data_IF_785431326549
#
_entry.id   IF_785431326549
#
_cell.length_a   1.000
_cell.length_b   1.000
_cell.length_c   1.000
_cell.angle_alpha   90.00
_cell.angle_beta   90.00
_cell.angle_gamma   90.00
#
_symmetry.space_group_name_H-M   'P 1'
#
loop_
_entity.id
_entity.type
_entity.pdbx_description
1 polymer ?
#
# COMPACT_ATOMS: atom_id res chain seq x y z
N UNK A 1 -1.24 4.60 -1.43
CA UNK A 1 -2.08 5.13 -1.27
C UNK A 1 -3.89 5.10 -1.29
N UNK A 2 -4.25 4.52 -2.71
CA UNK A 2 -5.50 4.20 -2.92
C UNK A 2 -6.40 2.89 -1.94
N UNK A 3 -5.10 1.83 -1.94
CA UNK A 3 -5.92 0.64 -1.14
C UNK A 3 -5.81 1.09 0.02
N UNK A 4 -4.74 1.63 0.68
CA UNK A 4 -4.98 2.37 2.11
C UNK A 4 -6.26 2.97 2.29
N UNK A 5 -7.09 3.73 1.78
CA UNK A 5 -7.80 4.25 1.76
C UNK A 5 -9.23 3.51 1.72
N UNK A 6 -9.06 2.51 0.48
CA UNK A 6 -10.28 1.81 0.87
C UNK A 6 -10.37 1.23 1.87
N UNK A 7 -9.00 0.50 2.98
CA UNK A 7 -8.96 -0.11 3.85
C UNK A 7 -10.16 0.97 4.93
N UNK A 8 -9.25 2.50 5.31
CA UNK A 8 -9.68 3.57 5.83
C UNK A 8 -11.54 3.43 5.53
N UNK A 9 -11.92 3.56 4.18
CA UNK A 9 -13.19 3.74 4.10
C UNK A 9 -14.26 2.39 4.04
N UNK A 10 -13.44 1.21 4.17
CA UNK A 10 -14.01 -0.27 4.48
C UNK A 10 -14.57 -0.18 6.39
N UNK A 11 -13.62 0.30 6.80
CA UNK A 11 -13.75 0.31 8.29
C UNK A 11 -14.83 1.53 8.94
N UNK A 12 -14.65 2.54 7.77
CA UNK A 12 -15.69 3.34 8.12
C UNK A 12 -17.12 3.20 8.10
N UNK A 13 -17.40 2.33 7.01
CA UNK A 13 -18.51 1.88 6.81
C UNK A 13 -19.30 0.37 8.08
N UNK A 14 -17.92 -0.15 8.01
CA UNK A 14 -17.90 -0.87 9.23
C UNK A 14 -18.64 -0.58 10.46
N UNK A 15 -18.21 0.82 11.00
CA UNK A 15 -18.59 1.07 12.33
C UNK A 15 -19.64 2.00 12.17
N UNK A 16 -19.72 2.52 11.00
CA UNK A 16 -21.00 3.87 11.45
C UNK A 16 -20.45 5.10 10.90
N UNK A 17 -18.84 4.83 11.24
CA UNK A 17 -18.47 6.71 12.05
C UNK A 17 -17.85 7.26 10.81
N UNK A 18 -17.10 8.66 10.62
CA UNK A 18 -16.55 9.33 10.12
C UNK A 18 -15.40 8.40 9.80
N UNK A 19 -15.37 9.11 8.46
CA UNK A 19 -13.69 8.61 7.86
C UNK A 19 -12.69 9.41 8.85
N UNK A 20 -12.61 10.26 9.44
CA UNK A 20 -11.62 11.23 9.53
C UNK A 20 -11.50 10.46 11.63
N UNK A 21 -12.04 9.85 11.87
CA UNK A 21 -12.10 8.89 13.00
C UNK A 21 -11.93 7.35 12.92
N UNK A 22 -10.95 7.13 11.34
CA UNK A 22 -10.08 5.96 11.45
C UNK A 22 -8.76 6.41 10.73
N UNK A 23 -8.41 5.81 11.17
CA UNK A 23 -6.92 6.65 11.15
C UNK A 23 -5.36 5.60 10.67
N UNK A 24 -4.51 5.93 10.13
CA UNK A 24 -3.29 5.24 9.93
C UNK A 24 -3.55 3.68 9.37
N UNK A 25 -4.57 3.35 8.60
CA UNK A 25 -4.68 2.33 7.46
C UNK A 25 -3.41 2.49 6.62
N UNK A 26 -3.23 1.01 6.58
CA UNK A 26 -1.96 0.68 5.70
C UNK A 26 -2.25 -0.42 4.90
N UNK A 27 -1.63 -0.28 3.47
CA UNK A 27 -1.75 -1.09 3.00
C UNK A 27 0.08 -1.41 1.95
N UNK A 28 0.53 -2.32 2.20
CA UNK A 28 2.22 -2.11 1.73
C UNK A 28 2.16 -3.66 0.41
N UNK A 29 3.74 -3.80 -0.34
CA UNK A 29 3.47 -4.71 -1.00
C UNK A 29 3.26 -4.28 -2.68
N UNK A 30 2.59 -5.04 -3.25
CA UNK A 30 1.59 -5.28 -4.62
C UNK A 30 0.34 -5.26 -4.59
N UNK A 31 -0.05 -4.82 -5.23
CA UNK A 31 -1.59 -4.52 -5.48
C UNK A 31 -2.24 -5.84 -5.46
N UNK A 32 -4.06 -5.39 -5.49
CA UNK A 32 -4.39 -6.27 -5.65
C UNK A 32 -4.95 -7.57 -4.52
N UNK A 33 -4.67 -8.93 -4.89
CA UNK A 33 -4.61 -9.73 -3.73
C UNK A 33 -3.17 -10.34 -3.20
N UNK A 34 -2.81 -9.30 -3.86
CA UNK A 34 -1.10 -9.54 -3.34
C UNK A 34 -0.41 -8.16 -2.23
N UNK A 35 -1.52 -7.26 -1.69
CA UNK A 35 -1.48 -6.64 -0.60
C UNK A 35 -1.19 -7.00 -0.01
N UNK A 36 -0.37 -6.87 0.93
CA UNK A 36 -0.62 -6.53 2.67
C UNK A 36 -0.96 -5.42 3.15
N UNK A 37 -2.25 -6.05 3.42
CA UNK A 37 -3.43 -5.30 4.66
C UNK A 37 -2.81 -4.93 6.27
N UNK A 38 -2.29 -3.96 6.60
CA UNK A 38 -1.65 -3.99 7.95
C UNK A 38 -3.01 -3.05 9.01
N UNK A 39 -3.55 -4.23 9.59
CA UNK A 39 -3.90 -3.84 11.00
C UNK A 39 -3.18 -3.11 11.98
N UNK A 40 -2.32 -3.57 12.09
CA UNK A 40 -1.41 -3.44 13.84
C UNK A 40 -1.01 -1.57 13.42
N UNK A 41 -1.25 -0.86 12.54
CA UNK A 41 -0.93 0.28 12.05
C UNK A 41 -2.16 1.62 12.40
N UNK A 42 -3.44 0.59 12.40
CA UNK A 42 -5.03 1.42 11.97
C UNK A 42 -5.52 1.78 13.23
N UNK A 43 -6.34 2.59 13.29
CA UNK A 43 -7.13 3.09 14.78
C UNK A 43 -8.56 3.56 14.55
N UNK A 44 -9.18 2.88 15.40
CA UNK A 44 -10.75 3.47 15.17
C UNK A 44 -11.21 4.02 16.26
N UNK A 45 -11.84 5.39 16.32
CA UNK A 45 -12.14 6.21 17.41
C UNK A 45 -10.91 6.18 18.40
N UNK A 46 -9.57 6.24 17.86
CA UNK A 46 -8.38 6.42 18.86
C UNK A 46 -7.57 4.87 19.33
N UNK A 47 -9.04 3.97 18.70
CA UNK A 47 -7.92 2.61 19.42
C UNK A 47 -7.73 1.73 18.70
N UNK A 48 -6.83 1.01 18.98
CA UNK A 48 -5.87 0.08 18.09
C UNK A 48 -6.83 -0.50 17.53
N UNK A 49 -7.07 -1.30 16.46
CA UNK A 49 -7.67 -1.93 15.41
C UNK A 49 -7.60 -3.24 15.74
N UNK A 50 -5.66 -3.56 16.48
CA UNK A 50 -5.68 -5.13 16.91
C UNK A 50 -6.47 -5.03 17.93
N UNK A 51 -6.80 -4.51 18.97
CA UNK A 51 -7.92 -4.76 20.06
C UNK A 51 -9.24 -4.84 19.79
N UNK A 52 -9.34 -4.56 18.87
CA UNK A 52 -11.00 -4.66 18.64
C UNK A 52 -11.55 -5.73 17.36
N UNK A 53 -10.41 -6.55 16.82
CA UNK A 53 -10.65 -7.51 16.22
C UNK A 53 -10.38 -8.67 16.79
N UNK A 54 -11.82 -9.57 16.58
CA UNK A 54 -11.99 -10.72 17.38
C UNK A 54 -13.23 -10.40 18.48
N UNK A 55 -13.58 -8.56 18.78
CA UNK A 55 -14.52 -8.55 19.53
C UNK A 55 -15.69 -8.49 18.66
N UNK A 56 -16.94 -8.37 19.74
CA UNK A 56 -18.41 -8.02 18.97
C UNK A 56 -18.34 -7.15 18.03
N UNK A 57 -17.54 -6.21 18.32
CA UNK A 57 -17.76 -5.20 17.23
C UNK A 57 -17.01 -5.29 16.13
N UNK A 58 -15.92 -6.30 16.07
CA UNK A 58 -15.12 -6.53 14.64
C UNK A 58 -14.76 -7.88 14.71
N UNK A 59 -16.03 -8.65 14.61
CA UNK A 59 -15.50 -10.33 14.73
C UNK A 59 -14.30 -10.79 13.52
N UNK A 60 -13.32 -12.05 13.82
CA UNK A 60 -12.25 -12.02 12.29
C UNK A 60 -12.54 -12.31 11.25
N UNK A 61 -13.42 -13.22 11.36
CA UNK A 61 -14.69 -13.18 10.00
C UNK A 61 -14.89 -12.17 9.16
N UNK A 62 -15.37 -10.95 9.75
CA UNK A 62 -15.76 -9.52 9.34
C UNK A 62 -14.40 -9.41 8.61
N UNK A 63 -13.43 -9.16 9.98
CA UNK A 63 -12.31 -8.41 9.36
C UNK A 63 -11.80 -8.86 8.40
N UNK A 64 -11.95 -10.29 8.32
CA UNK A 64 -11.97 -11.37 7.06
C UNK A 64 -12.56 -10.48 5.44
N UNK A 65 -13.49 -10.52 5.79
CA UNK A 65 -14.25 -9.75 4.46
C UNK A 65 -13.70 -8.21 3.97
N UNK A 66 -13.72 -7.92 5.42
CA UNK A 66 -12.96 -6.48 5.20
C UNK A 66 -11.63 -6.16 4.29
N UNK A 67 -10.49 -7.18 4.82
CA UNK A 67 -9.50 -7.77 3.95
C UNK A 67 -9.64 -8.05 2.48
N UNK A 68 -11.06 -8.36 1.98
CA UNK A 68 -10.70 -8.97 0.71
C UNK A 68 -11.75 -8.55 0.03
N UNK A 69 -12.41 -7.28 0.53
CA UNK A 69 -13.03 -6.49 0.14
C UNK A 69 -11.98 -5.17 -0.49
N UNK A 70 -11.07 -4.93 0.67
CA UNK A 70 -9.53 -3.81 0.13
C UNK A 70 -9.18 -4.35 -0.83
N UNK A 71 -8.67 -5.49 -1.18
CA UNK A 71 -8.00 -6.16 -1.98
C UNK A 71 -8.28 -6.69 -3.25
N UNK A 72 -9.40 -6.51 -3.23
CA UNK A 72 -10.61 -6.62 -4.90
C UNK A 72 -11.30 -5.39 -5.19
N UNK A 73 -11.12 -4.74 -4.18
CA UNK A 73 -11.72 -3.66 -4.58
C UNK A 73 -11.92 -3.09 -5.79
N UNK A 74 -10.58 -3.11 -6.29
CA UNK A 74 -10.20 -2.52 -7.88
C UNK A 74 -10.74 -3.37 -8.98
N UNK A 75 -10.71 -4.51 -9.04
CA UNK A 75 -11.44 -5.80 -9.76
C UNK A 75 -13.27 -5.23 -9.71
N UNK A 76 -13.43 -5.16 -8.47
CA UNK A 76 -14.75 -5.00 -8.39
C UNK A 76 -15.50 -3.66 -8.93
N UNK A 77 -14.51 -2.62 -8.71
CA UNK A 77 -15.13 -1.22 -9.78
C UNK A 77 -14.66 -1.48 -11.17
N UNK A 78 -13.80 -2.45 -11.69
CA UNK A 78 -13.66 -2.72 -12.90
C UNK A 78 -14.86 -3.49 -13.79
N UNK A 79 -15.18 -4.48 -12.72
CA UNK A 79 -16.82 -5.12 -12.77
C UNK A 79 -18.07 -4.41 -13.28
N UNK A 80 -18.36 -3.50 -12.21
CA UNK A 80 -19.33 -2.27 -12.59
C UNK A 80 -18.94 -1.47 -13.37
N UNK A 81 -18.16 -0.86 -13.68
CA UNK A 81 -17.86 0.62 -14.71
C UNK A 81 -17.14 -0.38 -16.44
N UNK A 82 -17.27 -1.56 -16.38
CA UNK A 82 -16.55 -2.04 -17.07
C UNK A 82 -15.13 -1.37 -17.60
N UNK A 83 -13.96 -0.82 -16.96
CA UNK A 83 -13.20 0.16 -17.00
C UNK A 83 -12.63 0.11 -15.32
N UNK A 84 -11.31 0.55 -14.80
CA UNK A 84 -10.31 1.18 -14.08
C UNK A 84 -11.52 2.32 -13.93
N UNK A 85 -11.49 2.41 -12.45
CA UNK A 85 -11.51 4.54 -11.63
C UNK A 85 -9.83 5.48 -12.28
N UNK A 86 -10.22 6.26 -12.66
CA UNK A 86 -9.32 7.16 -13.23
C UNK A 86 -9.64 8.73 -12.25
N UNK A 87 -11.05 8.71 -11.30
CA UNK A 87 -10.66 10.09 -10.56
C UNK A 87 -9.98 9.90 -9.40
N UNK A 88 -10.25 8.59 -8.49
CA UNK A 88 -9.06 8.96 -7.26
C UNK A 88 -7.84 8.87 -7.59
N UNK A 89 -7.49 8.16 -8.44
CA UNK A 89 -5.75 7.89 -8.73
C UNK A 89 -5.65 9.44 -9.36
N UNK A 90 -5.85 9.99 -10.38
CA UNK A 90 -5.77 11.60 -11.18
C UNK A 90 -5.71 12.84 -9.57
N UNK A 91 -6.59 12.36 -8.59
CA UNK A 91 -6.89 12.97 -7.49
C UNK A 91 -5.25 12.81 -6.20
N UNK A 92 -5.04 11.72 -6.16
CA UNK A 92 -3.80 11.56 -5.43
C UNK A 92 -2.58 11.90 -5.78
N UNK A 93 -2.51 11.87 -7.06
CA UNK A 93 -1.65 12.50 -8.09
C UNK A 93 -1.28 13.39 -7.71
N UNK A 94 -2.32 14.55 -7.96
CA UNK A 94 -2.60 15.68 -7.52
C UNK A 94 -1.73 15.74 -6.79
N UNK A 95 -2.42 15.32 -5.60
CA UNK A 95 -1.89 15.82 -4.15
C UNK A 95 -0.24 15.41 -3.78
N UNK A 96 0.22 14.17 -4.09
CA UNK A 96 1.44 14.11 -4.50
C UNK A 96 2.19 15.08 -5.07
N UNK A 97 2.04 15.64 -6.36
CA UNK A 97 2.70 16.36 -7.27
C UNK A 97 2.54 17.90 -6.30
N UNK A 98 1.68 18.02 -5.43
CA UNK A 98 1.47 19.67 -4.77
C UNK A 98 2.30 19.26 -3.36
N UNK A 99 2.70 17.93 -3.06
CA UNK A 99 3.40 18.10 -1.80
C UNK A 99 5.03 18.21 -2.83
N UNK A 100 5.61 17.77 -3.59
CA UNK A 100 6.47 18.00 -4.15
C UNK A 100 6.73 19.22 -4.44
N UNK A 101 5.81 20.05 -4.34
CA UNK A 101 6.03 21.82 -4.88
C UNK A 101 6.13 22.60 -3.99
N UNK A 102 5.68 22.02 -2.72
CA UNK A 102 6.30 22.21 -0.92
C UNK A 102 4.90 23.06 -0.55
N UNK A 103 3.90 21.95 -1.10
CA UNK A 103 2.34 22.39 -0.50
C UNK A 103 1.90 21.15 0.89
N UNK A 104 1.18 20.85 1.23
CA UNK A 104 1.21 19.70 2.55
C UNK A 104 1.66 18.38 2.11
N UNK A 105 2.54 17.91 2.99
CA UNK A 105 3.54 16.53 2.73
C UNK A 105 2.47 15.76 2.48
N UNK A 106 2.42 14.69 1.30
CA UNK A 106 1.65 13.78 1.37
C UNK A 106 2.46 12.54 2.22
N UNK A 107 1.58 11.78 2.65
CA UNK A 107 2.15 11.13 3.81
C UNK A 107 1.02 9.41 3.64
N UNK A 108 0.92 8.84 2.63
CA UNK A 108 0.57 7.64 2.06
C UNK A 108 1.35 6.15 1.94
N UNK A 109 0.94 5.62 2.26
CA UNK A 109 1.99 4.79 1.14
C UNK A 109 1.80 4.58 -0.58
N UNK A 110 2.89 4.72 -1.36
CA UNK A 110 3.23 5.10 -2.61
C UNK A 110 4.10 3.60 -3.16
N UNK A 111 3.80 3.49 -4.23
CA UNK A 111 4.77 3.07 -5.08
C UNK A 111 5.73 3.83 -5.33
N UNK A 112 6.78 2.62 -4.61
CA UNK A 112 8.67 3.21 -4.68
C UNK A 112 9.50 2.13 -4.56
N UNK A 113 10.84 2.75 -5.20
CA UNK A 113 12.11 1.60 -5.62
C UNK A 113 12.53 1.72 -3.57
N UNK A 114 12.50 -0.09 -3.71
CA UNK A 114 12.74 -0.55 -2.27
C UNK A 114 14.41 -1.41 -1.93
N UNK A 115 15.06 -1.01 -1.12
CA UNK A 115 16.83 -1.47 -1.40
C UNK A 115 16.83 -1.22 0.00
N UNK A 116 16.80 -1.63 1.11
CA UNK A 116 17.14 -1.55 1.81
C UNK A 116 17.76 -3.31 2.96
N UNK A 117 18.52 -4.08 2.26
CA UNK A 117 18.82 -5.72 2.54
C UNK A 117 17.62 -6.48 2.94
N UNK A 118 16.61 -6.13 3.12
CA UNK A 118 15.60 -7.00 3.39
C UNK A 118 15.02 -7.15 2.41
N UNK A 119 14.34 -5.94 1.56
CA UNK A 119 13.69 -5.97 0.60
C UNK A 119 14.33 -5.16 -0.64
N UNK A 120 14.79 -5.68 -1.87
CA UNK A 120 16.10 -5.23 -2.28
C UNK A 120 15.57 -5.58 -4.02
N UNK A 121 16.07 -4.17 -4.52
CA UNK A 121 15.30 -3.98 -6.17
C UNK A 121 14.05 -4.22 -6.40
N UNK A 122 13.10 -3.59 -5.78
CA UNK A 122 12.00 -3.86 -6.29
C UNK A 122 11.23 -2.25 -6.00
N UNK A 123 9.96 -1.98 -7.00
CA UNK A 123 8.71 -1.20 -6.71
C UNK A 123 7.73 -2.14 -5.96
N UNK A 124 7.39 -1.27 -4.93
CA UNK A 124 6.11 -1.82 -4.54
C UNK A 124 5.69 -0.62 -3.10
N UNK A 125 4.79 -0.84 -2.91
CA UNK A 125 3.88 0.06 -2.30
C UNK A 125 4.55 0.00 -0.82
N UNK A 126 5.25 1.16 -0.27
CA UNK A 126 6.08 1.37 1.49
C UNK A 126 5.46 2.37 1.71
N UNK A 127 5.78 2.53 2.75
CA UNK A 127 5.58 3.87 3.99
C UNK A 127 6.31 5.53 3.23
N UNK A 128 5.48 5.95 3.06
CA UNK A 128 6.45 7.01 2.20
C UNK A 128 5.80 8.20 2.44
N UNK A 129 7.03 9.26 2.75
CA UNK A 129 6.40 10.84 2.55
C UNK A 129 7.08 11.64 1.54
N UNK A 130 6.55 12.65 1.03
CA UNK A 130 6.38 12.83 -0.41
C UNK A 130 6.48 14.56 -0.17
N UNK A 131 7.51 15.46 0.13
CA UNK A 131 7.71 16.72 -0.21
C UNK A 131 8.27 17.68 -0.49
N UNK A 132 8.57 18.62 -0.55
CA UNK A 132 9.50 19.75 -1.25
C UNK A 132 11.05 19.17 -1.37
N UNK A 133 11.16 18.96 -0.45
CA UNK A 133 12.77 17.96 -0.08
C UNK A 133 12.89 16.55 -0.40
N UNK A 134 11.97 15.86 -1.21
CA UNK A 134 12.40 15.26 -2.06
C UNK A 134 11.21 13.43 -1.33
N UNK A 135 11.39 12.20 -1.93
CA UNK A 135 10.55 11.03 -1.20
C UNK A 135 11.25 10.71 -0.02
N UNK A 136 10.85 10.32 1.16
CA UNK A 136 11.39 9.55 2.52
C UNK A 136 10.49 8.67 2.35
N UNK A 137 11.51 7.45 2.44
CA UNK A 137 11.10 5.87 3.25
C UNK A 137 11.09 5.87 4.58
N UNK A 138 10.42 5.21 5.22
CA UNK A 138 10.39 4.92 6.23
C UNK A 138 10.08 3.06 6.66
N UNK A 139 11.30 2.45 7.88
CA UNK A 139 10.79 1.52 8.03
C UNK A 139 9.18 1.28 8.25
N UNK A 140 8.91 -0.36 7.62
CA UNK A 140 8.02 -0.92 7.77
C UNK A 140 7.66 -1.89 8.92
N UNK A 141 6.79 -1.85 10.35
CA UNK A 141 6.71 -3.00 11.26
C UNK A 141 5.50 -3.33 11.01
N UNK A 142 5.29 -4.49 11.36
CA UNK A 142 3.89 -5.06 11.89
C UNK A 142 3.93 -6.20 12.47
N UNK A 143 2.97 -7.31 12.77
CA UNK A 143 2.99 -8.34 13.33
C UNK A 143 3.63 -9.54 12.51
N UNK A 144 3.79 -10.67 13.17
CA UNK A 144 4.47 -11.68 12.13
C UNK A 144 3.75 -12.13 10.77
N UNK A 145 2.24 -11.86 11.32
CA UNK A 145 1.75 -12.40 10.00
C UNK A 145 1.29 -11.38 8.90
N UNK A 146 1.64 -10.30 9.10
CA UNK A 146 1.37 -8.64 8.09
C UNK A 146 2.95 -8.61 8.02
N UNK A 147 4.34 -8.79 8.82
CA UNK A 147 5.66 -9.13 7.91
C UNK A 147 5.50 -10.30 6.88
N UNK A 148 4.90 -11.47 7.07
CA UNK A 148 5.04 -12.65 6.82
C UNK A 148 4.38 -12.44 4.89
N UNK A 149 3.27 -11.94 4.92
CA UNK A 149 2.17 -11.22 3.95
C UNK A 149 3.37 -10.41 3.25
N UNK A 150 3.82 -9.12 3.80
CA UNK A 150 4.53 -8.52 2.85
C UNK A 150 6.19 -9.38 2.36
N UNK A 151 6.64 -10.25 3.07
CA UNK A 151 7.12 -10.61 2.35
C UNK A 151 7.15 -11.61 1.35
N UNK A 152 6.03 -12.44 1.06
CA UNK A 152 5.11 -12.95 0.57
C UNK A 152 5.00 -12.21 -0.52
N UNK A 153 4.13 -10.96 -0.70
CA UNK A 153 3.80 -9.65 -1.75
C UNK A 153 5.33 -9.56 -2.12
N UNK A 154 6.57 -9.41 -1.81
CA UNK A 154 7.76 -9.25 -2.32
C UNK A 154 8.25 -10.59 -3.08
N UNK A 155 8.03 -11.48 -2.60
CA UNK A 155 8.33 -12.91 -3.31
C UNK A 155 7.83 -13.14 -4.72
N UNK A 156 6.44 -12.62 -4.74
CA UNK A 156 5.69 -12.66 -5.90
C UNK A 156 6.35 -11.55 -7.07
N UNK A 157 6.74 -9.89 -6.30
CA UNK A 157 6.76 -8.88 -7.16
C UNK A 157 8.50 -9.37 -7.98
N UNK A 158 9.27 -10.12 -7.40
CA UNK A 158 10.37 -10.61 -7.60
C UNK A 158 10.26 -11.32 -8.75
N UNK A 159 9.39 -12.12 -9.00
CA UNK A 159 9.37 -13.66 -9.72
C UNK A 159 8.49 -12.39 -11.28
N UNK A 160 7.78 -11.71 -10.69
CA UNK A 160 7.39 -10.81 -12.09
C UNK A 160 7.99 -9.71 -12.66
N UNK A 161 9.15 -9.41 -11.73
CA UNK A 161 10.10 -8.62 -12.29
C UNK A 161 11.53 -9.45 -12.72
N UNK A 162 11.65 -10.45 -12.48
CA UNK A 162 13.08 -11.45 -13.36
C UNK A 162 12.26 -12.24 -14.40
N UNK A 163 10.67 -12.05 -14.48
CA UNK A 163 10.36 -12.93 -15.67
C UNK A 163 10.05 -11.51 -17.18
N UNK A 164 9.93 -10.67 -16.67
CA UNK A 164 10.05 -9.21 -17.31
C UNK A 164 11.65 -8.81 -17.72
N UNK A 165 12.52 -9.13 -16.54
CA UNK A 165 13.90 -8.98 -17.08
C UNK A 165 14.37 -10.41 -18.25
N UNK A 166 13.76 -11.54 -18.36
CA UNK A 166 13.88 -12.74 -19.30
C UNK A 166 13.21 -12.39 -20.56
N UNK A 167 12.58 -11.70 -20.07
CA UNK A 167 11.72 -11.33 -21.66
C UNK A 167 12.73 -9.96 -22.61
N UNK A 168 14.07 -9.65 -22.10
CA UNK A 168 14.69 -8.82 -22.30
C UNK A 168 14.29 -6.98 -22.38
N UNK A 169 12.85 -7.39 -21.60
CA UNK A 169 12.17 -5.55 -21.68
C UNK A 169 13.17 -4.90 -20.40
N UNK A 170 13.36 -5.10 -19.41
CA UNK A 170 14.06 -4.61 -18.08
C UNK A 170 15.83 -5.12 -18.57
N UNK A 171 16.76 -4.50 -18.22
CA UNK A 171 18.00 -5.21 -17.61
C UNK A 171 18.25 -5.43 -16.41
N UNK A 172 19.35 -6.91 -16.59
CA UNK A 172 19.74 -7.41 -15.46
C UNK A 172 19.97 -6.38 -14.29
N UNK A 173 19.74 -6.77 -13.15
CA UNK A 173 19.66 -6.25 -11.49
C UNK A 173 20.64 -5.64 -11.28
N UNK A 174 22.03 -5.64 -12.02
CA UNK A 174 23.34 -6.32 -11.91
C UNK A 174 23.99 -4.58 -12.60
N UNK A 175 22.89 -4.55 -13.76
CA UNK A 175 23.26 -2.89 -14.40
C UNK A 175 22.53 -2.24 -13.96
N UNK A 176 21.32 -1.82 -12.85
CA UNK A 176 20.59 -0.95 -13.07
C UNK A 176 21.28 0.25 -12.04
N UNK A 177 22.64 0.19 -11.02
CA UNK A 177 23.59 1.27 -10.66
C UNK A 177 23.83 1.44 -11.41
N UNK A 178 24.49 1.19 -12.93
CA UNK A 178 25.39 2.01 -13.81
C UNK A 178 24.08 2.47 -15.28
N UNK A 179 23.16 2.20 -14.94
CA UNK A 179 22.09 2.60 -16.11
C UNK A 179 21.27 4.25 -15.26
N UNK A 180 21.32 3.87 -13.62
CA UNK A 180 20.39 5.17 -13.41
C UNK A 180 21.75 5.15 -12.01
N UNK A 181 22.09 6.64 -11.76
CA UNK A 181 23.35 6.21 -10.26
C UNK A 181 22.30 6.83 -9.20
N UNK A 182 20.79 7.21 -9.40
CA UNK A 182 20.25 7.25 -8.21
C UNK A 182 19.82 5.96 -7.60
N UNK A 183 19.54 4.96 -8.23
CA UNK A 183 19.02 3.88 -7.83
C UNK A 183 20.47 3.39 -6.95
N UNK A 184 20.42 3.65 -5.23
CA UNK A 184 21.47 3.10 -4.08
C UNK A 184 20.84 1.59 -3.90
#
# INVERSE_FOLDING_TARGET
ALDSTRLRSELSKHFGIAMDNVENCRTYGGHGEQMAVYASTAKVNGKALLDIIGTDALTKEQWTEIQQKVTKGGANIINLRGRSSFQSPSYVSIEMIAAAMGGKPFRWPAGTYVSNGKFDHIMMAWETSIAKDGCHLKEVKGTPEEEAALEKSYAHLCALRDEVIAMGVLPPVSEWNKLNPYIK
#
